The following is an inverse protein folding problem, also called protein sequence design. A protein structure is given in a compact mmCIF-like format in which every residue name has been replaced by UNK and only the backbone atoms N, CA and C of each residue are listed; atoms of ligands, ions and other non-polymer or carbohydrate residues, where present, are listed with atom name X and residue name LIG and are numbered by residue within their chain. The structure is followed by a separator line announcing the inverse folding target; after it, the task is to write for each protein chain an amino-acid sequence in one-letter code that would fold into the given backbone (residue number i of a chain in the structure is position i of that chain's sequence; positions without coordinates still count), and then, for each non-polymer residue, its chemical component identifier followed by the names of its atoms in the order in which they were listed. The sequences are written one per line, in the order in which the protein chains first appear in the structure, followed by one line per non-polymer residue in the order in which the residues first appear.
data_IF_913224518611
#
_entry.id   IF_913224518611
#
_cell.length_a   1.000
_cell.length_b   1.000
_cell.length_c   1.000
_cell.angle_alpha   90.00
_cell.angle_beta   90.00
_cell.angle_gamma   90.00
#
_symmetry.space_group_name_H-M   'P 1'
#
loop_
_entity.id
_entity.type
_entity.pdbx_description
1 polymer ?
#
# COMPACT_ATOMS: atom_id res chain seq x y z
N UNK A 1 -15.10 27.70 -2.58
CA UNK A 1 -15.36 27.56 -3.92
C UNK A 1 -15.97 26.27 -4.11
N UNK A 2 -17.24 25.64 -3.99
CA UNK A 2 -17.35 24.30 -4.39
C UNK A 2 -16.61 23.82 -4.98
N UNK A 3 -15.99 22.67 -5.20
CA UNK A 3 -15.58 21.49 -6.11
C UNK A 3 -16.85 21.18 -7.35
N UNK A 4 -16.85 21.43 -8.63
CA UNK A 4 -17.60 21.13 -9.19
C UNK A 4 -17.33 19.46 -9.55
N UNK A 5 -18.77 19.17 -9.37
CA UNK A 5 -18.75 17.58 -9.70
C UNK A 5 -18.57 16.94 -10.82
N UNK A 6 -17.90 16.15 -11.33
CA UNK A 6 -17.43 15.99 -12.25
C UNK A 6 -19.43 15.31 -13.22
N UNK A 7 -19.08 15.31 -14.03
CA UNK A 7 -19.97 14.42 -14.88
C UNK A 7 -19.53 13.24 -15.65
N UNK A 8 -20.23 12.31 -14.92
CA UNK A 8 -19.71 11.25 -15.68
C UNK A 8 -20.21 10.38 -16.96
N UNK A 9 -21.30 11.20 -17.11
CA UNK A 9 -22.03 10.91 -18.33
C UNK A 9 -21.28 10.89 -19.75
N UNK A 10 -20.23 11.66 -19.43
CA UNK A 10 -19.08 12.22 -20.62
C UNK A 10 -18.32 11.69 -20.35
N UNK A 11 -17.63 10.44 -19.31
CA UNK A 11 -16.29 9.60 -19.44
C UNK A 11 -16.09 9.17 -20.44
N UNK A 12 -14.77 9.04 -20.64
CA UNK A 12 -13.93 8.62 -21.64
C UNK A 12 -12.84 8.10 -21.24
N UNK A 13 -12.71 6.54 -21.54
CA UNK A 13 -11.32 5.72 -21.22
C UNK A 13 -10.44 5.79 -22.86
N UNK A 14 -9.06 6.45 -22.57
CA UNK A 14 -7.89 6.27 -23.48
C UNK A 14 -6.73 6.28 -22.72
N UNK A 15 -6.08 5.67 -24.43
CA UNK A 15 -4.89 5.35 -23.92
C UNK A 15 -3.33 6.61 -24.49
N UNK A 16 -2.91 6.59 -23.82
CA UNK A 16 -1.09 7.42 -24.37
C UNK A 16 -0.14 6.53 -25.32
N UNK A 17 0.34 6.71 -26.00
CA UNK A 17 0.96 5.61 -26.88
C UNK A 17 2.03 6.39 -27.50
N UNK A 18 3.10 5.78 -27.69
CA UNK A 18 4.28 6.59 -28.88
C UNK A 18 3.93 6.15 -30.32
N UNK A 19 4.55 7.52 -31.19
CA UNK A 19 4.12 7.29 -32.71
C UNK A 19 5.06 6.36 -33.27
N UNK A 20 6.81 6.16 -32.87
CA UNK A 20 7.26 4.63 -32.82
C UNK A 20 6.90 3.57 -32.65
N UNK A 21 6.09 2.72 -33.39
CA UNK A 21 6.04 1.59 -33.29
C UNK A 21 7.00 0.64 -32.66
N UNK A 22 8.00 0.81 -32.29
CA UNK A 22 9.29 -0.02 -31.68
C UNK A 22 8.87 0.00 -29.83
N UNK A 23 8.50 1.05 -29.39
CA UNK A 23 8.60 1.58 -28.13
C UNK A 23 6.38 1.43 -27.97
N UNK A 24 6.35 -0.04 -27.13
CA UNK A 24 5.52 -0.68 -26.80
C UNK A 24 4.99 -0.20 -25.45
N UNK A 25 5.03 0.75 -24.75
CA UNK A 25 5.16 1.36 -23.42
C UNK A 25 3.24 1.98 -23.48
N UNK A 26 2.74 1.81 -22.82
CA UNK A 26 1.07 2.09 -23.12
C UNK A 26 0.78 2.92 -21.50
N UNK A 27 0.33 3.91 -21.23
CA UNK A 27 -0.57 4.15 -20.56
C UNK A 27 -2.31 4.26 -20.70
N UNK A 28 -2.90 4.14 -19.98
CA UNK A 28 -4.41 4.42 -19.80
C UNK A 28 -4.85 5.10 -19.01
N UNK A 29 -6.07 5.86 -18.90
CA UNK A 29 -6.64 6.54 -17.98
C UNK A 29 -8.26 6.93 -18.30
N UNK A 30 -8.78 7.52 -17.32
CA UNK A 30 -10.03 7.89 -17.83
C UNK A 30 -10.35 9.52 -17.40
N UNK A 31 -11.26 10.02 -18.06
CA UNK A 31 -12.05 11.67 -17.86
C UNK A 31 -12.78 12.07 -18.48
N UNK A 32 -13.68 13.04 -17.91
CA UNK A 32 -14.96 13.56 -18.52
C UNK A 32 -14.59 14.46 -19.04
N UNK A 33 -13.01 15.00 -19.47
CA UNK A 33 -12.91 16.33 -20.46
C UNK A 33 -11.83 16.06 -21.02
N UNK A 34 -11.48 15.84 -22.19
CA UNK A 34 -10.28 14.90 -23.05
C UNK A 34 -9.45 15.92 -23.45
N UNK A 35 -9.98 17.14 -24.08
CA UNK A 35 -9.24 17.94 -24.56
C UNK A 35 -8.41 18.80 -23.17
N UNK A 36 -9.27 18.75 -22.30
CA UNK A 36 -8.17 19.83 -20.45
C UNK A 36 -7.24 18.45 -19.82
N UNK A 37 -7.83 17.46 -20.05
CA UNK A 37 -7.30 15.84 -19.70
C UNK A 37 -6.06 16.02 -20.65
N UNK A 38 -5.77 16.17 -21.88
CA UNK A 38 -4.75 16.29 -22.61
C UNK A 38 -3.26 17.13 -22.37
N UNK A 39 -4.36 18.48 -22.28
CA UNK A 39 -3.21 19.56 -21.79
C UNK A 39 -2.82 19.43 -20.29
N UNK A 40 -3.53 19.15 -19.81
CA UNK A 40 -3.02 18.47 -18.00
C UNK A 40 -1.66 17.34 -18.51
N UNK A 41 -1.47 16.43 -19.13
CA UNK A 41 -0.73 15.73 -19.70
C UNK A 41 0.42 16.22 -20.37
N UNK A 42 0.39 16.96 -20.72
CA UNK A 42 1.13 17.73 -22.28
C UNK A 42 2.12 18.36 -20.96
N UNK A 43 1.26 19.27 -20.12
CA UNK A 43 1.91 20.48 -19.26
C UNK A 43 2.89 19.59 -17.77
N UNK A 44 2.38 18.35 -17.67
CA UNK A 44 2.66 17.84 -16.73
C UNK A 44 3.86 17.06 -16.98
N UNK A 45 4.18 17.04 -18.36
CA UNK A 45 5.60 16.39 -19.02
C UNK A 45 6.76 17.32 -19.41
N UNK A 46 6.24 18.52 -19.64
CA UNK A 46 6.97 19.55 -20.17
C UNK A 46 7.48 20.49 -19.35
N UNK A 47 6.80 20.53 -18.46
CA UNK A 47 7.08 21.64 -17.40
C UNK A 47 7.72 20.93 -15.63
N UNK A 48 8.90 21.14 -15.52
CA UNK A 48 10.25 20.89 -14.71
C UNK A 48 9.41 21.36 -13.63
N UNK A 49 9.05 22.20 -13.39
CA UNK A 49 8.31 22.83 -11.77
C UNK A 49 6.89 22.28 -11.51
N UNK A 50 6.46 21.31 -12.47
CA UNK A 50 5.62 20.73 -12.72
C UNK A 50 5.61 19.36 -11.14
N UNK A 51 4.50 19.29 -10.44
CA UNK A 51 4.80 18.23 -9.16
C UNK A 51 4.74 17.05 -9.96
N UNK A 52 4.18 16.51 -11.11
CA UNK A 52 4.21 15.35 -11.51
C UNK A 52 5.18 15.02 -12.50
N UNK A 53 5.82 16.28 -13.10
CA UNK A 53 6.91 16.05 -14.01
C UNK A 53 7.86 14.66 -14.14
N UNK A 54 7.96 14.15 -12.88
CA UNK A 54 9.23 13.38 -12.25
C UNK A 54 8.34 11.45 -12.28
N UNK A 55 7.30 11.58 -12.43
CA UNK A 55 6.15 10.45 -12.76
C UNK A 55 6.67 9.81 -14.12
N UNK A 56 6.53 8.27 -13.80
CA UNK A 56 7.08 7.35 -14.79
C UNK A 56 6.74 7.78 -16.37
N UNK A 57 5.61 7.92 -16.47
CA UNK A 57 4.92 8.35 -18.02
C UNK A 57 5.25 9.39 -18.44
N UNK A 58 5.42 10.05 -18.16
CA UNK A 58 6.37 11.32 -18.00
C UNK A 58 8.18 11.34 -18.56
N UNK A 59 8.51 10.61 -17.56
CA UNK A 59 9.96 10.00 -17.70
C UNK A 59 9.96 9.61 -19.34
N UNK A 60 9.37 8.67 -19.30
CA UNK A 60 9.21 7.71 -20.28
C UNK A 60 8.86 8.55 -21.96
N UNK A 61 8.19 9.11 -21.53
CA UNK A 61 7.65 10.39 -22.89
C UNK A 61 8.60 10.79 -23.15
N UNK A 62 9.53 11.66 -22.20
CA UNK A 62 10.61 12.81 -22.73
C UNK A 62 11.91 11.69 -23.04
N UNK A 63 12.00 10.49 -22.66
CA UNK A 63 13.38 9.72 -23.23
C UNK A 63 13.05 9.76 -24.28
N UNK A 64 11.50 9.59 -24.80
CA UNK A 64 11.55 8.67 -26.24
C UNK A 64 10.89 9.59 -27.21
N UNK A 65 11.29 11.30 -27.27
CA UNK A 65 11.18 11.88 -28.49
C UNK A 65 10.59 13.06 -27.70
N UNK A 66 9.95 13.35 -26.39
CA UNK A 66 9.15 14.20 -26.04
C UNK A 66 7.67 14.06 -25.98
N UNK A 67 6.75 14.94 -25.84
CA UNK A 67 5.06 14.70 -25.82
C UNK A 67 4.43 15.13 -27.28
N UNK A 68 5.12 15.24 -28.28
CA UNK A 68 4.91 15.42 -29.41
C UNK A 68 5.24 14.32 -30.60
N UNK A 69 6.04 13.15 -29.72
CA UNK A 69 6.32 12.37 -30.36
C UNK A 69 5.25 10.81 -29.40
N UNK A 70 4.10 11.96 -29.24
CA UNK A 70 3.13 10.73 -28.29
C UNK A 70 1.69 11.02 -28.59
N UNK A 71 0.88 10.21 -28.65
CA UNK A 71 -0.38 10.43 -29.25
C UNK A 71 -1.81 10.30 -27.80
N UNK A 72 -2.42 10.83 -27.42
CA UNK A 72 -3.66 10.50 -26.71
C UNK A 72 -4.42 10.10 -27.59
N UNK A 73 -5.28 9.42 -27.57
CA UNK A 73 -6.32 8.29 -28.21
C UNK A 73 -7.66 8.22 -27.15
N UNK A 74 -8.68 8.27 -27.93
CA UNK A 74 -10.20 7.59 -27.11
C UNK A 74 -9.82 6.07 -27.40
N UNK A 75 -9.91 5.72 -26.52
CA UNK A 75 -10.61 3.76 -26.61
C UNK A 75 -11.88 3.57 -26.85
N UNK A 76 -13.06 4.59 -25.73
CA UNK A 76 -14.45 4.03 -25.47
C UNK A 76 -15.02 5.56 -25.17
N UNK A 77 -15.99 5.87 -25.74
CA UNK A 77 -16.50 6.61 -24.70
C UNK A 77 -17.36 5.63 -23.62
N UNK A 78 -17.44 5.88 -22.26
CA UNK A 78 -17.96 5.04 -21.54
C UNK A 78 -18.86 5.86 -20.39
N UNK A 79 -19.63 6.42 -20.58
CA UNK A 79 -20.73 7.00 -19.80
C UNK A 79 -21.22 6.17 -18.57
N UNK A 80 -20.86 6.78 -17.35
CA UNK A 80 -21.46 5.75 -16.04
C UNK A 80 -21.88 7.11 -15.32
N UNK A 81 -22.34 6.19 -13.72
CA UNK A 81 -22.88 7.04 -12.65
C UNK A 81 -22.01 7.73 -11.92
N UNK A 82 -20.58 6.88 -11.94
CA UNK A 82 -20.19 7.48 -10.98
C UNK A 82 -18.18 6.87 -11.45
N UNK A 83 -17.57 7.69 -10.16
CA UNK A 83 -16.14 7.69 -10.35
C UNK A 83 -15.48 5.95 -10.34
N UNK A 84 -16.09 5.09 -9.51
CA UNK A 84 -16.08 3.66 -9.28
C UNK A 84 -16.25 3.15 -10.61
N UNK A 85 -17.14 3.06 -11.03
CA UNK A 85 -17.22 2.63 -12.35
C UNK A 85 -16.38 3.01 -13.55
N UNK A 86 -15.99 4.34 -13.60
CA UNK A 86 -15.05 4.91 -14.38
C UNK A 86 -13.71 4.09 -14.30
N UNK A 87 -13.41 3.93 -12.88
CA UNK A 87 -12.12 3.39 -12.44
C UNK A 87 -12.05 1.62 -12.75
N UNK A 88 -13.32 0.91 -12.63
CA UNK A 88 -13.25 -0.23 -13.17
C UNK A 88 -13.01 -0.41 -14.60
N UNK A 89 -13.73 0.38 -15.61
CA UNK A 89 -13.20 -0.21 -16.75
C UNK A 89 -12.16 0.53 -17.33
N UNK A 90 -11.35 1.84 -16.77
CA UNK A 90 -10.12 1.98 -16.61
C UNK A 90 -8.93 1.02 -16.69
N UNK A 91 -9.00 -0.19 -15.43
CA UNK A 91 -8.52 -1.23 -14.91
C UNK A 91 -8.86 -2.34 -16.27
N UNK A 92 -9.93 -2.70 -16.59
CA UNK A 92 -10.29 -3.19 -17.20
C UNK A 92 -9.55 -3.26 -18.50
N UNK A 93 -8.75 -1.83 -19.03
CA UNK A 93 -8.23 -1.72 -20.31
C UNK A 93 -6.68 -2.11 -20.32
N UNK A 94 -6.08 -1.44 -18.47
CA UNK A 94 -5.16 -1.73 -17.97
C UNK A 94 -4.56 -2.96 -18.46
N UNK A 95 -5.25 -3.94 -17.86
CA UNK A 95 -5.45 -5.79 -17.79
C UNK A 95 -5.32 -6.25 -19.07
N UNK A 96 -6.49 -5.62 -19.73
CA UNK A 96 -6.46 -6.04 -21.51
C UNK A 96 -5.21 -5.51 -22.30
N UNK A 97 -4.69 -4.63 -21.83
CA UNK A 97 -3.99 -4.03 -22.74
C UNK A 97 -2.36 -4.10 -21.77
N UNK A 98 -1.93 -4.68 -20.95
CA UNK A 98 -0.54 -5.11 -20.58
C UNK A 98 -0.05 -3.24 -19.88
N UNK A 99 -1.31 -2.75 -20.00
CA UNK A 99 0.01 -0.79 -19.72
C UNK A 99 0.75 -0.72 -18.63
N UNK A 100 1.54 -1.18 -18.99
CA UNK A 100 3.07 -1.24 -18.23
C UNK A 100 3.34 0.36 -17.82
N UNK A 101 3.22 1.91 -18.68
CA UNK A 101 3.22 2.75 -17.74
C UNK A 101 2.15 3.03 -16.41
N UNK A 102 1.01 2.40 -16.23
CA UNK A 102 0.12 2.77 -15.26
C UNK A 102 0.72 2.03 -13.89
N UNK A 103 1.93 3.30 -12.80
CA UNK A 103 2.10 2.22 -11.61
C UNK A 103 1.36 1.47 -10.90
N UNK A 104 -0.29 2.58 -11.08
CA UNK A 104 -0.85 2.44 -9.89
C UNK A 104 -2.34 1.89 -10.46
N UNK A 105 -2.79 0.56 -10.43
CA UNK A 105 -3.56 0.49 -10.57
C UNK A 105 -4.91 0.28 -10.10
N UNK A 106 -6.29 0.72 -10.65
CA UNK A 106 -7.17 1.51 -9.64
C UNK A 106 -8.33 0.34 -9.86
N UNK A 107 -8.76 -0.11 -8.32
CA UNK A 107 -9.60 -0.68 -7.29
C UNK A 107 -9.04 -1.98 -7.40
N UNK A 108 -8.05 -2.26 -6.59
CA UNK A 108 -7.32 -3.22 -5.73
C UNK A 108 -8.46 -3.74 -5.15
N UNK A 109 -8.41 -5.31 -4.96
CA UNK A 109 -9.45 -5.95 -4.15
C UNK A 109 -8.52 -5.91 -2.84
N UNK A 110 -9.19 -6.36 -1.76
CA UNK A 110 -8.75 -6.48 -0.61
C UNK A 110 -7.82 -7.48 -0.57
N UNK A 111 -8.11 -8.87 -0.76
CA UNK A 111 -6.68 -9.60 -1.11
C UNK A 111 -5.42 -9.26 -2.13
N UNK A 112 -5.77 -8.39 -3.27
CA UNK A 112 -4.63 -7.79 -3.91
C UNK A 112 -3.65 -6.79 -2.92
N UNK A 113 -4.32 -5.91 -1.89
CA UNK A 113 -3.91 -5.50 -0.86
C UNK A 113 -3.32 -5.94 0.04
N UNK A 114 -3.71 -7.02 0.56
CA UNK A 114 -3.08 -8.02 1.34
C UNK A 114 -1.64 -8.50 1.04
N UNK A 115 -1.95 -9.02 -0.31
CA UNK A 115 -0.77 -9.80 -0.70
C UNK A 115 0.67 -8.51 -1.03
N UNK A 116 -0.21 -7.83 -1.84
CA UNK A 116 1.16 -6.08 -1.85
C UNK A 116 1.78 -5.93 -0.83
N UNK A 117 1.01 -5.90 0.78
CA UNK A 117 1.07 -5.49 1.86
C UNK A 117 2.03 -6.37 2.64
N UNK A 118 1.85 -7.93 2.29
CA UNK A 118 2.44 -8.60 2.65
C UNK A 118 4.32 -8.81 1.93
N UNK A 119 3.93 -8.98 0.84
CA UNK A 119 5.39 -8.62 -0.26
C UNK A 119 5.92 -7.84 0.36
N UNK A 120 5.86 -6.07 0.47
CA UNK A 120 5.97 -5.30 0.68
C UNK A 120 6.70 -5.29 2.39
N UNK A 121 6.10 -6.07 3.37
CA UNK A 121 6.85 -5.83 4.47
C UNK A 121 8.35 -6.93 4.75
N UNK A 122 8.17 -8.16 3.33
CA UNK A 122 8.87 -9.28 3.39
C UNK A 122 10.16 -8.61 2.37
N UNK A 123 9.92 -7.59 1.96
CA UNK A 123 10.96 -7.10 1.11
C UNK A 123 11.77 -6.16 1.98
N UNK A 124 11.29 -5.55 2.83
CA UNK A 124 11.33 -4.32 3.62
C UNK A 124 11.82 -4.51 4.97
N UNK A 125 11.64 -5.47 5.28
CA UNK A 125 11.83 -6.10 6.78
C UNK A 125 13.13 -5.44 7.51
N UNK A 126 13.98 -6.04 7.11
CA UNK A 126 15.17 -5.18 7.84
C UNK A 126 15.03 -4.32 7.67
N UNK A 127 14.84 -3.08 7.28
CA UNK A 127 14.69 -1.71 7.08
C UNK A 127 13.48 -1.31 7.97
N UNK A 128 12.24 -1.59 7.66
CA UNK A 128 11.38 -1.76 9.00
C UNK A 128 11.92 -2.01 10.40
N UNK A 129 12.70 -3.08 10.51
CA UNK A 129 12.93 -3.64 11.81
C UNK A 129 14.01 -2.48 12.54
N UNK A 130 15.05 -1.60 11.76
CA UNK A 130 16.01 -0.71 11.94
C UNK A 130 15.09 0.35 12.46
N UNK A 131 14.37 0.92 11.66
CA UNK A 131 13.40 2.58 11.73
C UNK A 131 12.48 2.09 12.61
N UNK A 132 12.16 0.79 13.57
CA UNK A 132 10.81 0.71 14.52
C UNK A 132 12.40 0.66 15.55
N UNK A 133 13.56 0.08 15.39
CA UNK A 133 14.58 -0.26 16.68
C UNK A 133 14.71 2.10 17.23
N UNK A 134 15.53 2.91 15.77
CA UNK A 134 15.63 3.75 15.96
C UNK A 134 14.73 4.83 16.57
N UNK A 135 12.95 4.32 16.25
CA UNK A 135 12.12 5.29 16.44
C UNK A 135 12.08 4.62 18.28
N UNK A 136 11.89 3.88 18.82
CA UNK A 136 12.37 3.14 19.78
C UNK A 136 13.06 3.96 20.64
N UNK A 137 14.20 4.05 20.22
CA UNK A 137 15.50 4.69 20.86
C UNK A 137 14.89 5.92 21.60
N UNK A 138 14.55 6.76 20.48
CA UNK A 138 14.46 8.45 20.66
C UNK A 138 13.28 8.42 21.33
N UNK A 139 12.27 7.66 21.05
CA UNK A 139 11.17 8.25 22.22
C UNK A 139 10.67 7.14 23.56
N UNK A 140 12.08 6.40 23.64
CA UNK A 140 11.94 5.52 25.07
C UNK A 140 11.37 6.56 26.48
N UNK A 141 12.04 7.72 26.63
CA UNK A 141 11.49 8.57 27.35
C UNK A 141 10.35 8.62 27.93
N UNK A 142 9.73 9.65 26.32
CA UNK A 142 8.30 10.00 26.12
C UNK A 142 7.62 8.48 26.23
N UNK A 143 7.86 7.74 25.71
CA UNK A 143 6.61 6.27 26.07
C UNK A 143 6.89 5.67 27.68
N UNK A 144 7.96 6.02 28.28
CA UNK A 144 8.08 5.37 30.09
C UNK A 144 7.24 6.88 30.44
N UNK A 145 7.18 8.44 30.16
CA UNK A 145 6.46 9.07 31.15
C UNK A 145 4.99 8.88 30.73
N UNK A 146 4.67 8.32 29.36
CA UNK A 146 3.14 8.18 28.94
C UNK A 146 2.79 7.17 29.69
N UNK A 147 3.37 6.19 30.11
CA UNK A 147 3.04 5.09 30.85
C UNK A 147 3.00 4.53 32.01
N UNK A 148 4.30 5.79 32.72
CA UNK A 148 3.71 6.40 34.08
C UNK A 148 2.78 7.51 34.48
N UNK A 149 2.29 8.26 33.62
CA UNK A 149 1.09 9.35 34.13
C UNK A 149 -0.28 8.65 33.66
N UNK A 150 -0.22 7.64 32.39
CA UNK A 150 -1.45 6.51 32.54
C UNK A 150 -1.76 5.28 32.93
N UNK A 151 -0.93 5.23 33.99
CA UNK A 151 -0.59 4.46 34.43
C UNK A 151 -2.24 2.79 35.06
N UNK A 152 -3.19 3.91 35.64
CA UNK A 152 -3.78 3.23 36.20
C UNK A 152 -5.33 3.16 35.39
N UNK A 153 -5.10 4.49 33.78
CA UNK A 153 -6.23 4.01 33.47
C UNK A 153 -5.72 2.79 32.11
N UNK A 154 -4.55 2.96 31.87
CA UNK A 154 -4.13 1.49 31.09
C UNK A 154 -4.33 -0.52 31.47
N UNK A 155 -4.43 0.14 33.28
CA UNK A 155 -4.41 -1.11 34.01
C UNK A 155 -5.82 -1.53 33.93
N UNK A 156 -7.18 -0.25 33.79
CA UNK A 156 -8.31 -0.42 33.99
C UNK A 156 -8.47 -0.85 32.40
N UNK A 157 -8.53 -0.29 31.39
CA UNK A 157 -8.23 -0.98 30.13
C UNK A 157 -7.91 -2.56 29.98
N UNK A 158 -7.04 -2.80 30.43
CA UNK A 158 -6.19 -3.94 29.83
C UNK A 158 -7.25 -4.93 31.32
N UNK A 159 -7.72 -4.56 32.44
CA UNK A 159 -8.59 -5.45 32.83
C UNK A 159 -9.75 -5.73 32.06
N UNK A 160 -10.81 -4.39 31.53
CA UNK A 160 -11.56 -5.26 30.69
C UNK A 160 -11.95 -5.25 29.60
N UNK A 161 -10.43 -5.60 29.22
CA UNK A 161 -9.96 -6.56 27.94
C UNK A 161 -10.08 -7.56 28.32
N UNK A 162 -9.44 -8.33 29.79
CA UNK A 162 -8.80 -9.47 30.17
C UNK A 162 -10.60 -9.84 30.22
N UNK A 163 -11.26 -9.28 31.02
CA UNK A 163 -13.09 -9.43 31.29
C UNK A 163 -13.57 -9.85 30.02
N UNK A 164 -13.67 -9.25 29.24
CA UNK A 164 -14.53 -9.38 27.52
C UNK A 164 -14.18 -10.44 27.02
N UNK A 165 -12.74 -10.84 27.08
CA UNK A 165 -11.67 -11.90 26.06
C UNK A 165 -11.56 -12.77 26.76
N UNK A 166 -12.41 -13.51 28.50
CA UNK A 166 -11.85 -14.02 29.33
C UNK A 166 -11.38 -15.55 28.29
N UNK A 167 -12.62 -16.40 27.68
CA UNK A 167 -12.64 -17.35 27.03
C UNK A 167 -11.63 -17.65 26.12
N UNK A 168 -11.41 -16.55 25.35
CA UNK A 168 -10.79 -16.44 24.00
C UNK A 168 -9.57 -16.27 24.41
N UNK A 169 -9.15 -15.82 25.55
CA UNK A 169 -7.32 -16.12 26.43
C UNK A 169 -7.03 -17.47 27.10
N UNK A 170 -8.34 -17.73 27.50
CA UNK A 170 -8.12 -19.04 28.41
C UNK A 170 -7.73 -20.15 27.21
N UNK A 171 -8.37 -20.27 26.27
CA UNK A 171 -8.34 -21.07 24.90
C UNK A 171 -6.89 -21.02 24.42
N UNK A 172 -6.83 -19.52 24.23
CA UNK A 172 -5.16 -19.56 23.94
C UNK A 172 -4.00 -19.74 24.20
N UNK A 173 -4.25 -19.67 26.07
CA UNK A 173 -3.26 -19.94 26.68
C UNK A 173 -3.10 -21.74 26.60
N UNK A 174 -4.35 -22.33 26.64
CA UNK A 174 -4.28 -23.87 26.13
C UNK A 174 -3.60 -24.61 25.15
N UNK A 175 -3.86 -24.12 23.88
CA UNK A 175 -3.43 -24.32 23.19
C UNK A 175 -1.26 -23.96 22.82
N UNK A 176 -1.09 -22.82 23.54
CA UNK A 176 0.32 -22.41 23.80
C UNK A 176 0.95 -23.51 24.27
N UNK A 177 0.30 -23.80 25.54
CA UNK A 177 0.42 -24.66 26.72
C UNK A 177 0.91 -26.26 26.00
N UNK A 178 -0.22 -26.53 25.32
CA UNK A 178 -0.14 -27.81 24.31
C UNK A 178 1.03 -28.10 23.83
N UNK A 179 1.00 -27.14 22.32
CA UNK A 179 1.65 -26.95 21.35
C UNK A 179 3.71 -26.61 22.20
N UNK A 180 3.13 -26.06 23.06
CA UNK A 180 4.79 -25.92 24.02
C UNK A 180 5.68 -27.44 24.60
N UNK A 181 4.33 -27.99 24.93
CA UNK A 181 4.36 -29.00 25.97
C UNK A 181 6.04 -29.60 25.93
N UNK A 182 6.21 -29.90 24.89
CA UNK A 182 7.72 -30.85 25.37
C UNK A 182 8.69 -30.08 24.74
N UNK A 183 8.66 -28.81 23.86
CA UNK A 183 9.82 -27.58 24.66
C UNK A 183 10.24 -27.38 25.82
N UNK A 184 9.03 -27.24 26.77
CA UNK A 184 9.08 -26.90 27.95
C UNK A 184 10.10 -27.96 29.06
N UNK A 185 9.31 -29.17 28.20
CA UNK A 185 10.26 -29.79 29.37
C UNK A 185 11.32 -30.64 29.07
N UNK A 186 12.19 -30.14 27.73
CA UNK A 186 13.29 -30.36 27.46
C UNK A 186 14.04 -29.06 28.06
N UNK A 187 13.44 -28.01 27.86
CA UNK A 187 13.73 -26.57 29.11
C UNK A 187 14.02 -27.05 29.93
N UNK A 188 12.92 -28.04 31.15
CA UNK A 188 12.91 -28.25 32.20
C UNK A 188 13.92 -28.66 32.56
N UNK A 189 14.52 -30.02 31.74
CA UNK A 189 15.64 -31.11 32.00
C UNK A 189 16.48 -30.51 31.77
N UNK A 190 16.87 -29.61 30.89
CA UNK A 190 18.25 -28.98 30.58
C UNK A 190 18.89 -27.86 31.92
N UNK A 191 17.78 -27.27 32.24
CA UNK A 191 17.50 -26.18 33.51
C UNK A 191 18.01 -27.25 35.01
N UNK A 192 17.29 -28.14 34.95
CA UNK A 192 18.15 -29.15 36.38
C UNK A 192 19.24 -29.81 35.95
N UNK A 193 19.67 -30.19 35.05
CA UNK A 193 21.14 -30.40 34.91
C UNK A 193 21.97 -29.92 35.15
N UNK A 194 21.79 -28.06 34.24
CA UNK A 194 22.76 -26.69 34.76
C UNK A 194 22.66 -27.06 36.34
N UNK A 195 21.75 -27.00 37.19
CA UNK A 195 21.40 -26.57 38.42
C UNK A 195 22.48 -27.29 39.28
N UNK A 196 22.17 -29.13 39.02
CA UNK A 196 23.02 -29.66 39.60
C UNK A 196 24.85 -29.20 39.49
N UNK A 197 24.75 -29.13 37.99
CA UNK A 197 26.76 -29.13 38.16
C UNK A 197 26.98 -27.38 38.48
N UNK A 198 25.93 -26.32 38.46
CA UNK A 198 26.27 -25.14 39.22
C UNK A 198 26.49 -25.30 40.63
N UNK A 199 25.80 -26.60 41.40
CA UNK A 199 26.28 -26.42 42.78
C UNK A 199 27.02 -27.87 43.50
N UNK A 200 27.80 -27.94 43.16
CA UNK A 200 28.97 -28.48 42.87
C UNK A 200 30.15 -27.44 43.39
#
# INVERSE_FOLDING_TARGET
MSKKESDYSKNIIYKIICNDLIITDIYIGHTTNFINRKYTHQTNCNNINNKNYNYKVYKIIRDNGGWDNWKMLEIEKYPCNDKNEALERERYYIELLNANLNIRVPKKTNDEIKEFRKKYKEINREIIILKHREYNKLNKDKQKLYRETNKEKIAIQQQKYNEINKDKLSLQRKKYRENNKEKKKEYDKLYRELKKKNNI
#
